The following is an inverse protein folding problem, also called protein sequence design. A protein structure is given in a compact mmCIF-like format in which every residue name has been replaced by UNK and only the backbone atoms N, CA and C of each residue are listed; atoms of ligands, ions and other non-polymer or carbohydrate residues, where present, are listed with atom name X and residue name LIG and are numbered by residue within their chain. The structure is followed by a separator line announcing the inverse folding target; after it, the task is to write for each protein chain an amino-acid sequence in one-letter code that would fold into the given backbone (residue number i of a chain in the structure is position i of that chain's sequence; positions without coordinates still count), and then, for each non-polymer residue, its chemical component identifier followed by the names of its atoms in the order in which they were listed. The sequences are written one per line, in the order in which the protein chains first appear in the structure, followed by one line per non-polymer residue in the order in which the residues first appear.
data_IF_018557530781
#
_entry.id   IF_018557530781
#
_cell.length_a   1.000
_cell.length_b   1.000
_cell.length_c   1.000
_cell.angle_alpha   90.00
_cell.angle_beta   90.00
_cell.angle_gamma   90.00
#
_symmetry.space_group_name_H-M   'P 1'
#
loop_
_entity.id
_entity.type
_entity.pdbx_description
1 polymer ?
#
# COMPACT_ATOMS: atom_id res chain seq x y z
N UNK A 1 -19.11 -13.54 -10.40
CA UNK A 1 -17.60 -12.33 -11.04
C UNK A 1 -18.69 -11.68 -11.70
N UNK A 2 -19.20 -11.08 -11.79
CA UNK A 2 -20.41 -9.69 -12.61
C UNK A 2 -18.54 -8.71 -12.80
N UNK A 3 -17.97 -8.72 -13.77
CA UNK A 3 -17.32 -7.36 -14.26
C UNK A 3 -17.47 -6.29 -14.70
N UNK A 4 -17.78 -5.10 -14.19
CA UNK A 4 -18.06 -4.03 -14.35
C UNK A 4 -16.84 -3.67 -15.46
N UNK A 5 -17.04 -2.56 -16.50
CA UNK A 5 -16.12 -2.13 -17.71
C UNK A 5 -15.74 -1.10 -16.87
N UNK A 6 -14.37 -1.39 -16.98
CA UNK A 6 -13.24 -0.16 -15.88
C UNK A 6 -12.80 0.65 -17.11
N UNK A 7 -12.48 1.99 -16.98
CA UNK A 7 -11.89 2.65 -17.36
C UNK A 7 -10.64 3.16 -17.06
N UNK A 8 -9.37 3.37 -17.86
CA UNK A 8 -8.02 4.43 -16.60
C UNK A 8 -7.22 5.38 -17.76
N UNK A 9 -6.98 6.21 -16.77
CA UNK A 9 -6.07 7.19 -17.82
C UNK A 9 -4.89 7.41 -17.18
N UNK A 10 -3.53 7.63 -17.67
CA UNK A 10 -2.28 8.01 -17.40
C UNK A 10 -2.02 9.48 -17.75
N UNK A 11 -1.71 10.20 -16.79
CA UNK A 11 -1.55 11.82 -16.75
C UNK A 11 -0.11 11.83 -16.29
N UNK A 12 1.07 12.26 -17.47
CA UNK A 12 2.23 12.36 -17.28
C UNK A 12 2.88 13.32 -17.74
N UNK A 13 3.76 14.01 -17.40
CA UNK A 13 4.14 15.06 -17.42
C UNK A 13 5.87 14.84 -18.12
N UNK A 14 6.43 16.12 -18.59
CA UNK A 14 7.95 15.99 -19.01
C UNK A 14 8.57 16.59 -18.04
N UNK A 15 8.46 16.85 -17.21
CA UNK A 15 9.71 17.80 -15.96
C UNK A 15 9.33 16.59 -15.15
N UNK A 16 11.35 16.78 -14.90
CA UNK A 16 11.53 15.65 -13.84
C UNK A 16 12.38 16.39 -12.64
N UNK A 17 12.61 15.62 -11.33
CA UNK A 17 13.32 15.89 -10.11
C UNK A 17 14.32 14.88 -10.01
N UNK A 18 15.29 15.23 -9.45
CA UNK A 18 15.66 14.04 -8.64
C UNK A 18 15.31 13.53 -7.36
N UNK A 19 15.09 12.78 -6.95
CA UNK A 19 14.53 12.05 -5.79
C UNK A 19 15.65 12.18 -4.56
N UNK A 20 15.34 12.17 -3.41
CA UNK A 20 16.37 11.81 -2.40
C UNK A 20 16.73 10.24 -2.51
N UNK A 21 16.38 9.73 -3.03
CA UNK A 21 16.98 8.31 -3.79
C UNK A 21 18.06 8.24 -4.84
N UNK A 22 18.53 9.77 -5.01
CA UNK A 22 19.59 9.77 -6.45
C UNK A 22 18.62 9.24 -7.57
N UNK A 23 17.36 9.03 -7.31
CA UNK A 23 17.33 9.16 -9.52
C UNK A 23 16.04 9.80 -9.28
N UNK A 24 16.12 10.29 -11.07
CA UNK A 24 14.98 11.32 -11.34
C UNK A 24 14.19 10.59 -11.62
N UNK A 25 12.75 11.63 -11.30
CA UNK A 25 11.63 11.04 -11.40
C UNK A 25 10.77 11.87 -11.84
N UNK A 26 9.40 11.86 -12.38
CA UNK A 26 8.56 12.66 -12.94
C UNK A 26 7.87 13.80 -11.71
N UNK A 27 8.18 14.95 -12.15
CA UNK A 27 7.76 15.53 -10.75
C UNK A 27 6.47 15.83 -10.40
N UNK A 28 5.32 16.11 -11.57
CA UNK A 28 3.88 15.68 -10.93
C UNK A 28 3.67 14.71 -10.06
N UNK A 29 4.16 13.14 -10.66
CA UNK A 29 3.86 11.72 -9.89
C UNK A 29 4.32 12.19 -8.89
N UNK A 30 5.80 12.44 -8.47
CA UNK A 30 6.59 12.87 -7.13
C UNK A 30 5.87 13.32 -5.98
N UNK A 31 5.51 14.83 -6.86
CA UNK A 31 4.25 15.61 -5.74
C UNK A 31 2.87 15.22 -4.90
N UNK A 32 2.24 14.20 -6.56
CA UNK A 32 1.14 13.89 -5.82
C UNK A 32 1.59 12.45 -4.74
N UNK A 33 2.13 11.85 -5.19
CA UNK A 33 2.64 10.89 -4.03
C UNK A 33 3.02 11.12 -2.69
N UNK A 34 3.59 12.25 -2.69
CA UNK A 34 4.53 13.23 -0.91
C UNK A 34 3.16 13.61 -0.85
N UNK A 35 2.28 14.42 -1.14
CA UNK A 35 0.80 15.01 -1.27
C UNK A 35 -0.13 13.91 -0.41
N UNK A 36 -0.38 12.53 -0.89
CA UNK A 36 -0.81 11.62 -0.55
C UNK A 36 -0.64 10.89 0.62
N UNK A 37 1.15 10.96 0.81
CA UNK A 37 1.48 10.33 2.25
C UNK A 37 1.20 11.17 3.65
N UNK A 38 1.11 12.84 2.92
CA UNK A 38 0.94 13.79 4.01
C UNK A 38 -0.53 13.24 4.34
N UNK A 39 -1.47 12.78 3.46
CA UNK A 39 -2.64 12.82 3.46
C UNK A 39 -3.36 11.47 4.86
N UNK A 40 -2.48 10.61 4.34
CA UNK A 40 -2.40 9.80 5.09
C UNK A 40 -1.72 9.57 6.47
N UNK A 41 -0.19 9.87 6.58
CA UNK A 41 0.42 9.74 7.69
C UNK A 41 0.75 11.17 8.61
N UNK A 42 -0.27 12.38 8.23
CA UNK A 42 -0.24 13.54 8.94
C UNK A 42 1.07 14.41 8.97
N UNK A 43 2.11 13.95 8.26
CA UNK A 43 3.58 14.57 8.44
C UNK A 43 3.84 15.99 6.96
N UNK A 44 4.23 16.31 7.89
CA UNK A 44 4.33 17.82 6.55
C UNK A 44 4.88 17.21 5.16
N UNK A 45 4.83 17.89 4.34
CA UNK A 45 4.94 17.95 3.16
C UNK A 45 6.42 17.98 2.88
N UNK A 46 7.62 19.21 3.27
CA UNK A 46 8.76 19.01 3.70
C UNK A 46 9.39 18.20 4.40
N UNK A 47 9.15 17.47 4.93
CA UNK A 47 9.48 15.83 5.96
C UNK A 47 9.57 15.00 4.73
N UNK A 48 8.24 14.41 4.66
CA UNK A 48 8.20 13.85 3.81
C UNK A 48 9.65 13.58 1.92
N UNK A 49 9.15 15.16 1.61
CA UNK A 49 9.92 15.59 0.33
C UNK A 49 11.51 15.08 0.79
N UNK A 50 12.19 15.16 1.87
CA UNK A 50 13.11 15.33 2.15
C UNK A 50 13.58 13.56 2.61
N UNK A 51 12.51 12.59 2.68
CA UNK A 51 12.93 11.14 2.74
C UNK A 51 13.20 10.58 1.49
N UNK A 52 13.76 9.25 1.33
CA UNK A 52 14.00 8.54 0.61
C UNK A 52 12.47 7.89 0.43
N UNK A 53 12.50 6.99 -0.73
CA UNK A 53 10.86 6.38 -0.95
C UNK A 53 10.57 5.58 -0.01
N UNK A 54 11.40 4.47 0.45
CA UNK A 54 11.58 3.38 1.27
C UNK A 54 11.01 4.15 3.24
N UNK A 55 12.17 5.47 3.28
CA UNK A 55 11.38 6.06 4.73
C UNK A 55 10.40 6.82 4.55
N UNK A 56 9.95 7.11 3.41
CA UNK A 56 8.33 8.02 3.49
C UNK A 56 7.25 7.20 3.75
N UNK A 57 7.53 5.58 3.14
CA UNK A 57 6.65 4.64 3.04
C UNK A 57 6.59 3.91 4.47
N UNK A 58 7.42 3.66 5.35
CA UNK A 58 7.72 3.05 6.87
C UNK A 58 7.05 4.22 7.55
N UNK A 59 6.62 5.38 6.96
CA UNK A 59 5.87 6.15 8.06
C UNK A 59 4.11 5.82 7.67
N UNK A 60 3.79 4.67 7.01
CA UNK A 60 2.36 4.42 7.14
C UNK A 60 2.34 3.14 8.49
N UNK A 61 3.44 2.54 9.04
CA UNK A 61 3.87 1.38 9.71
C UNK A 61 3.88 2.29 11.23
N UNK A 62 4.78 3.60 11.08
CA UNK A 62 4.34 4.17 12.39
C UNK A 62 3.23 4.27 12.41
N UNK A 63 2.32 5.35 11.73
CA UNK A 63 1.02 5.39 11.83
C UNK A 63 0.02 4.43 12.09
N UNK A 64 0.15 3.37 11.79
CA UNK A 64 -0.23 2.09 11.99
C UNK A 64 -0.23 1.81 13.04
N UNK A 65 0.67 1.99 13.99
CA UNK A 65 1.19 1.22 14.95
C UNK A 65 0.39 2.49 15.63
N UNK A 66 -0.06 3.34 15.41
CA UNK A 66 -1.40 4.75 16.85
C UNK A 66 -2.46 3.77 16.68
N UNK A 67 -3.31 3.44 17.46
CA UNK A 67 -4.57 2.91 18.16
C UNK A 67 -5.43 4.06 17.58
N UNK A 68 -5.15 5.35 17.22
CA UNK A 68 -6.11 6.45 17.19
C UNK A 68 -6.19 6.67 15.68
N UNK A 69 -5.01 6.27 15.01
CA UNK A 69 -5.03 5.96 13.52
C UNK A 69 -6.06 5.11 12.62
N UNK A 70 -6.41 5.64 11.84
CA UNK A 70 -7.46 5.07 10.82
C UNK A 70 -6.75 4.05 9.98
N UNK A 71 -5.43 4.35 9.68
CA UNK A 71 -4.44 2.95 9.53
C UNK A 71 -4.29 2.13 10.41
N UNK A 72 -4.71 0.40 9.81
CA UNK A 72 -4.21 -0.48 10.47
C UNK A 72 -2.91 -1.22 9.83
N UNK A 73 -2.75 -2.13 10.92
CA UNK A 73 -1.45 -3.07 10.23
C UNK A 73 -2.64 -4.09 9.57
N UNK A 74 -1.92 -4.19 8.27
CA UNK A 74 -2.41 -5.38 7.27
C UNK A 74 -1.98 -6.93 8.03
N UNK A 75 -2.02 -7.46 9.18
CA UNK A 75 -1.09 -8.49 9.73
C UNK A 75 -2.53 -9.58 9.68
N UNK A 76 -2.23 -10.91 9.68
CA UNK A 76 -3.16 -11.99 9.71
C UNK A 76 -3.14 -12.40 11.21
N UNK A 77 -3.97 -11.76 11.58
CA UNK A 77 -4.22 -12.08 13.69
C UNK A 77 -4.15 -13.82 13.40
N UNK A 78 -3.40 -14.57 14.17
CA UNK A 78 -3.88 -15.82 14.55
C UNK A 78 -5.43 -16.46 14.87
N UNK A 79 -6.31 -16.62 14.03
CA UNK A 79 -8.05 -17.37 14.36
C UNK A 79 -7.84 -18.03 15.29
N UNK A 80 -8.64 -18.34 16.29
CA UNK A 80 -8.61 -19.94 16.75
C UNK A 80 -9.34 -20.75 15.25
N UNK A 81 -10.30 -20.07 14.72
CA UNK A 81 -10.59 -20.52 13.75
C UNK A 81 -10.25 -21.54 12.51
N UNK A 82 -8.53 -20.60 12.58
CA UNK A 82 -7.76 -21.62 11.26
C UNK A 82 -7.43 -22.74 11.68
N UNK A 83 -7.49 -23.03 12.52
CA UNK A 83 -7.29 -24.57 13.61
C UNK A 83 -8.21 -25.17 12.82
N UNK A 84 -9.39 -24.33 12.87
CA UNK A 84 -10.72 -25.48 12.11
C UNK A 84 -10.76 -25.56 10.80
N UNK A 85 -9.89 -24.68 10.06
CA UNK A 85 -10.00 -24.77 8.26
C UNK A 85 -9.04 -25.94 8.15
N UNK A 86 -9.36 -26.68 8.54
CA UNK A 86 -8.47 -28.17 7.73
C UNK A 86 -8.47 -28.65 6.49
N UNK A 87 -7.81 -28.88 6.30
CA UNK A 87 -7.28 -29.58 4.72
C UNK A 87 -8.65 -30.64 4.25
N UNK A 88 -9.29 -30.93 5.02
CA UNK A 88 -10.81 -31.42 4.55
C UNK A 88 -11.66 -30.26 4.35
N UNK A 89 -11.57 -29.60 4.81
CA UNK A 89 -12.58 -28.24 4.83
C UNK A 89 -12.17 -27.40 3.55
N UNK A 90 -10.92 -27.52 3.54
CA UNK A 90 -10.54 -26.29 2.20
C UNK A 90 -10.65 -27.22 1.04
N UNK A 91 -10.57 -28.79 0.38
CA UNK A 91 -10.79 -29.26 -0.13
C UNK A 91 -12.40 -29.32 -0.67
N UNK A 92 -13.18 -29.22 0.19
CA UNK A 92 -14.85 -29.34 0.44
C UNK A 92 -15.40 -28.12 -0.07
N UNK A 93 -14.68 -26.94 0.08
CA UNK A 93 -14.90 -25.98 -0.46
C UNK A 93 -14.00 -25.35 -1.75
N UNK A 94 -13.12 -25.85 -1.99
CA UNK A 94 -12.52 -24.92 -2.87
C UNK A 94 -10.94 -26.61 -3.48
N UNK A 95 -12.44 -27.55 -3.89
CA UNK A 95 -11.54 -28.83 -4.58
C UNK A 95 -10.79 -28.73 -5.87
N UNK A 96 -10.86 -27.08 -6.39
CA UNK A 96 -10.00 -27.09 -7.52
C UNK A 96 -8.62 -26.01 -7.10
N UNK A 97 -8.09 -25.84 -6.16
CA UNK A 97 -6.93 -25.16 -5.70
C UNK A 97 -6.12 -26.52 -5.45
N UNK A 98 -5.64 -26.70 -6.37
CA UNK A 98 -4.64 -27.89 -6.45
C UNK A 98 -3.32 -27.25 -7.14
N UNK A 99 -2.61 -26.93 -6.35
CA UNK A 99 -1.50 -26.95 -7.23
C UNK A 99 -0.63 -28.15 -7.97
N UNK A 100 -0.36 -27.83 -9.12
CA UNK A 100 0.39 -28.91 -10.11
C UNK A 100 1.60 -28.68 -10.15
#
# INVERSE_FOLDING_TARGET
MTSDSELAANIIDDETVESPDGVKVLKAARDFRIRKFREMTGRSYEELDSMTFIEAANQFDVVAADNSSIIETYEVKKQAYFTAITDIVRKTVDPQDTCT
#
